data_IF_421369218702
#
_entry.id   IF_421369218702
#
_cell.length_a   1.000
_cell.length_b   1.000
_cell.length_c   1.000
_cell.angle_alpha   90.00
_cell.angle_beta   90.00
_cell.angle_gamma   90.00
#
_symmetry.space_group_name_H-M   'P 1'
#
loop_
_entity.id
_entity.type
_entity.pdbx_description
1 polymer ?
#
# COMPACT_ATOMS: atom_id res chain seq x y z
N UNK A 1 19.86 15.10 27.25
CA UNK A 1 19.32 15.00 26.21
C UNK A 1 19.61 13.62 25.02
N UNK A 2 18.33 12.97 25.23
CA UNK A 2 17.83 12.28 24.19
C UNK A 2 16.64 12.47 23.27
N UNK A 3 17.16 12.40 21.86
CA UNK A 3 16.05 13.21 21.08
C UNK A 3 15.57 11.76 20.58
N UNK A 4 14.02 11.32 20.84
CA UNK A 4 13.67 10.38 20.39
C UNK A 4 13.33 10.67 18.67
N UNK A 5 14.38 10.45 17.59
CA UNK A 5 13.76 10.73 16.41
C UNK A 5 12.07 9.49 16.11
N UNK A 6 11.02 10.43 16.24
CA UNK A 6 9.87 9.64 15.80
C UNK A 6 9.76 9.83 14.37
N UNK A 7 10.64 8.48 13.60
CA UNK A 7 10.50 8.28 12.59
C UNK A 7 9.38 7.76 12.31
N UNK A 8 7.82 8.20 11.44
CA UNK A 8 6.57 7.47 11.13
C UNK A 8 7.16 6.16 10.63
N UNK A 9 6.58 4.70 11.60
CA UNK A 9 5.98 3.78 11.55
C UNK A 9 4.44 3.77 11.35
N UNK A 10 4.06 4.27 10.12
CA UNK A 10 2.93 4.19 9.90
C UNK A 10 2.43 2.86 9.09
N UNK A 11 2.65 2.10 10.36
CA UNK A 11 1.68 0.84 10.59
C UNK A 11 0.69 1.42 11.70
N UNK A 12 -0.98 0.77 10.91
CA UNK A 12 -2.66 0.60 11.92
C UNK A 12 -3.39 1.51 11.35
N UNK A 13 -3.84 1.65 10.07
CA UNK A 13 -5.22 1.75 9.78
C UNK A 13 -6.27 0.80 10.63
N UNK A 14 -6.11 0.59 11.98
CA UNK A 14 -7.05 0.11 12.48
C UNK A 14 -8.62 0.81 12.20
N UNK A 15 -9.00 0.05 11.59
CA UNK A 15 -10.55 -0.19 11.09
C UNK A 15 -11.64 -0.01 12.47
N UNK A 16 -11.81 0.66 12.31
CA UNK A 16 -12.99 1.86 13.44
C UNK A 16 -14.56 0.80 12.91
N UNK A 17 -14.37 -0.03 13.84
CA UNK A 17 -15.86 -1.22 14.20
C UNK A 17 -16.63 0.44 14.68
N UNK A 18 -17.92 0.24 13.62
CA UNK A 18 -18.57 1.30 13.98
C UNK A 18 -19.38 0.56 14.85
N UNK A 19 -19.17 0.83 16.42
CA UNK A 19 -20.26 0.37 17.51
C UNK A 19 -21.58 1.46 17.48
N UNK A 20 -22.36 1.04 17.10
CA UNK A 20 -23.89 2.15 16.96
C UNK A 20 -23.97 2.23 18.75
N UNK A 21 -24.04 3.45 19.32
CA UNK A 21 -24.69 3.92 20.58
C UNK A 21 -25.99 3.95 20.83
N UNK A 22 -26.78 3.26 21.78
CA UNK A 22 -27.63 3.70 22.70
C UNK A 22 -27.66 4.02 23.93
N UNK A 23 -28.37 5.09 24.17
CA UNK A 23 -28.14 5.43 25.82
C UNK A 23 -28.98 4.78 26.87
N UNK A 24 -28.12 4.51 28.01
CA UNK A 24 -28.75 4.66 29.41
C UNK A 24 -29.96 4.35 29.44
N UNK A 25 -30.46 3.65 30.84
CA UNK A 25 -30.65 3.75 32.22
C UNK A 25 -30.13 2.53 33.18
N UNK A 26 -29.95 2.92 34.12
CA UNK A 26 -29.25 2.34 35.28
C UNK A 26 -30.69 1.16 35.92
N UNK A 27 -30.38 0.31 36.72
CA UNK A 27 -30.58 0.24 38.19
C UNK A 27 -30.13 -1.08 38.33
N UNK A 28 -29.14 -1.47 39.48
CA UNK A 28 -29.04 -3.33 40.35
C UNK A 28 -28.76 -4.48 40.22
N UNK A 29 -27.86 -4.90 41.34
CA UNK A 29 -27.36 -6.12 41.07
C UNK A 29 -28.67 -7.38 41.67
N UNK A 30 -27.90 -8.02 41.08
CA UNK A 30 -27.85 -9.38 41.15
C UNK A 30 -27.02 -10.97 40.78
N UNK A 31 -26.42 -11.10 41.49
CA UNK A 31 -25.41 -12.50 41.06
C UNK A 31 -26.18 -13.95 40.94
N UNK A 32 -26.39 -14.99 40.38
CA UNK A 32 -26.07 -16.16 40.04
C UNK A 32 -26.21 -17.01 38.71
N UNK A 33 -25.28 -17.50 38.55
CA UNK A 33 -25.12 -19.29 37.79
C UNK A 33 -25.03 -19.01 36.47
N UNK A 34 -24.03 -19.60 36.17
CA UNK A 34 -22.86 -20.31 34.78
C UNK A 34 -24.32 -21.19 34.28
N UNK A 35 -24.33 -20.55 33.49
CA UNK A 35 -24.82 -21.53 32.06
C UNK A 35 -25.07 -21.96 30.79
N UNK A 36 -23.44 -22.82 30.20
CA UNK A 36 -23.49 -23.21 29.03
C UNK A 36 -23.52 -22.92 28.17
N UNK A 37 -23.69 -22.46 27.22
CA UNK A 37 -24.28 -22.67 25.67
C UNK A 37 -22.98 -22.52 24.78
N UNK A 38 -22.62 -23.83 23.82
CA UNK A 38 -21.15 -24.03 22.79
C UNK A 38 -21.36 -22.53 21.55
N UNK A 39 -20.23 -22.16 22.26
CA UNK A 39 -19.83 -21.24 21.15
C UNK A 39 -19.53 -21.74 20.04
N UNK A 40 -19.85 -21.00 18.88
CA UNK A 40 -19.89 -21.59 17.36
C UNK A 40 -18.47 -22.11 17.21
N UNK A 41 -18.35 -22.79 15.95
CA UNK A 41 -17.26 -23.44 15.85
C UNK A 41 -15.64 -22.30 15.49
N UNK A 42 -14.32 -22.81 16.39
CA UNK A 42 -13.46 -22.33 16.08
C UNK A 42 -12.86 -22.33 14.42
N UNK A 43 -12.40 -20.90 14.22
CA UNK A 43 -12.06 -20.70 13.30
C UNK A 43 -10.81 -21.04 12.88
N UNK A 44 -10.44 -22.33 12.24
CA UNK A 44 -8.90 -22.92 12.46
C UNK A 44 -8.19 -22.00 12.40
N UNK A 45 -7.73 -21.11 13.32
CA UNK A 45 -6.57 -19.96 13.51
C UNK A 45 -4.85 -20.47 12.66
N UNK A 46 -4.67 -20.16 11.41
CA UNK A 46 -3.11 -20.96 11.28
C UNK A 46 -2.58 -20.15 12.20
N UNK A 47 -1.42 -20.71 12.71
CA UNK A 47 -0.99 -20.44 14.05
C UNK A 47 0.51 -20.83 13.53
N UNK A 48 1.26 -19.85 13.05
CA UNK A 48 2.72 -20.08 12.84
C UNK A 48 3.71 -19.98 13.88
N UNK A 49 4.40 -20.70 13.59
CA UNK A 49 5.43 -20.87 15.13
C UNK A 49 6.00 -19.64 15.87
N UNK A 50 5.74 -19.55 16.67
CA UNK A 50 5.42 -18.53 18.01
C UNK A 50 6.87 -17.62 18.49
N UNK A 51 7.85 -17.78 18.10
CA UNK A 51 9.05 -16.97 18.60
C UNK A 51 10.02 -17.36 17.93
N UNK A 52 10.12 -15.87 16.92
CA UNK A 52 11.29 -15.38 16.31
C UNK A 52 12.63 -14.78 17.15
N UNK A 53 13.64 -15.68 17.05
CA UNK A 53 15.03 -15.74 17.75
C UNK A 53 15.88 -14.74 16.40
N UNK A 54 15.35 -13.45 17.18
CA UNK A 54 16.29 -12.17 16.18
C UNK A 54 17.88 -12.07 15.92
N UNK A 55 17.78 -12.18 14.93
CA UNK A 55 19.31 -12.48 14.32
C UNK A 55 19.42 -11.58 13.02
N UNK A 56 20.08 -10.77 13.16
CA UNK A 56 20.37 -9.73 11.62
C UNK A 56 21.87 -10.65 10.80
N UNK A 57 22.12 -11.35 11.12
CA UNK A 57 23.05 -12.23 10.85
C UNK A 57 22.37 -13.52 10.06
N UNK A 58 21.29 -13.81 10.28
CA UNK A 58 20.68 -14.69 9.20
C UNK A 58 20.04 -14.32 8.27
N UNK A 59 19.20 -15.43 7.31
CA UNK A 59 18.89 -15.23 6.19
C UNK A 59 17.48 -16.20 6.19
N UNK A 60 16.52 -15.03 6.67
CA UNK A 60 14.93 -15.78 6.91
C UNK A 60 14.34 -15.74 5.62
N UNK A 61 15.13 -15.39 4.34
CA UNK A 61 13.98 -15.50 2.88
C UNK A 61 13.29 -17.25 3.20
N UNK A 62 14.33 -18.12 3.14
CA UNK A 62 13.55 -19.57 3.15
C UNK A 62 12.43 -19.58 4.29
N UNK A 63 12.58 -19.20 5.52
CA UNK A 63 11.45 -19.23 6.29
C UNK A 63 10.31 -18.26 5.83
N UNK A 64 10.43 -16.87 5.34
CA UNK A 64 9.56 -16.46 5.07
C UNK A 64 8.81 -16.97 4.14
N UNK A 65 9.71 -17.79 2.74
CA UNK A 65 8.63 -18.72 2.29
C UNK A 65 7.78 -19.99 2.67
N UNK A 66 8.68 -20.59 3.70
CA UNK A 66 7.78 -21.38 4.15
C UNK A 66 6.67 -20.99 4.58
N UNK A 67 6.66 -19.86 5.34
CA UNK A 67 5.44 -19.80 5.94
C UNK A 67 3.91 -18.74 5.18
N UNK A 68 4.87 -18.40 4.44
CA UNK A 68 3.49 -18.10 2.91
C UNK A 68 3.25 -19.06 2.09
N UNK A 69 4.29 -20.23 2.12
CA UNK A 69 3.83 -21.32 1.09
C UNK A 69 2.62 -22.34 2.54
N UNK A 70 2.87 -21.94 3.37
CA UNK A 70 1.79 -22.66 4.67
C UNK A 70 0.78 -21.87 4.59
N UNK A 71 0.85 -20.54 4.64
CA UNK A 71 -0.39 -19.75 4.51
C UNK A 71 -1.28 -20.52 3.53
N UNK A 72 -0.78 -19.68 2.10
CA UNK A 72 -1.18 -20.64 0.75
C UNK A 72 -2.28 -21.72 0.31
N UNK A 73 -1.50 -22.91 1.41
CA UNK A 73 -1.69 -24.67 1.55
C UNK A 73 -2.95 -24.48 2.37
N UNK A 74 -3.19 -23.47 3.58
CA UNK A 74 -3.95 -23.85 4.66
C UNK A 74 -4.76 -22.94 4.54
N UNK A 75 -5.06 -21.51 3.59
CA UNK A 75 -6.48 -20.94 3.57
C UNK A 75 -6.99 -21.59 2.39
N UNK A 76 -8.65 -21.20 2.76
CA UNK A 76 -9.67 -22.15 1.74
C UNK A 76 -10.00 -20.84 1.06
N UNK A 77 -9.90 -19.42 0.62
CA UNK A 77 -10.42 -18.69 0.00
C UNK A 77 -9.32 -17.52 -0.12
N UNK A 78 -9.19 -17.00 -1.69
CA UNK A 78 -7.98 -15.59 -2.23
C UNK A 78 -8.09 -14.11 -1.02
N UNK A 79 -9.36 -14.25 -0.29
CA UNK A 79 -9.61 -13.48 0.73
C UNK A 79 -9.21 -13.85 1.74
N UNK A 80 -9.09 -15.00 2.48
CA UNK A 80 -8.64 -15.55 3.66
C UNK A 80 -7.47 -15.36 3.41
N UNK A 81 -6.63 -16.00 2.44
CA UNK A 81 -5.02 -15.96 2.08
C UNK A 81 -4.66 -14.30 2.55
N UNK A 82 -5.23 -13.74 1.70
CA UNK A 82 -4.60 -12.12 1.67
C UNK A 82 -4.54 -11.46 3.23
N UNK A 83 -5.49 -12.12 3.69
CA UNK A 83 -6.17 -11.50 5.07
C UNK A 83 -4.90 -12.70 6.46
N UNK A 84 -4.36 -13.41 5.83
CA UNK A 84 -3.70 -14.57 6.82
C UNK A 84 -2.55 -13.74 6.61
N UNK A 85 -1.95 -13.34 5.14
CA UNK A 85 -0.48 -13.04 4.83
C UNK A 85 -0.35 -11.61 5.84
N UNK A 86 -0.98 -10.97 6.19
CA UNK A 86 -0.66 -9.79 7.71
C UNK A 86 -0.27 -10.32 8.46
N UNK A 87 -0.48 -11.79 9.02
CA UNK A 87 0.09 -12.66 10.03
C UNK A 87 1.41 -13.18 9.97
N UNK A 88 1.61 -13.32 8.12
CA UNK A 88 3.08 -13.69 7.85
C UNK A 88 3.99 -11.79 8.26
N UNK A 89 3.54 -10.73 8.10
CA UNK A 89 4.02 -9.21 7.93
C UNK A 89 4.41 -9.54 9.79
N UNK A 90 3.22 -9.78 10.24
CA UNK A 90 3.44 -9.52 11.92
C UNK A 90 4.02 -10.26 12.79
N UNK A 91 4.34 -11.65 12.11
CA UNK A 91 5.38 -12.81 12.70
C UNK A 91 6.65 -12.02 12.45
N UNK A 92 7.06 -11.34 11.31
CA UNK A 92 8.44 -10.97 10.99
C UNK A 92 8.77 -9.21 11.61
N UNK A 93 7.27 -8.53 11.77
CA UNK A 93 7.52 -7.03 12.41
C UNK A 93 9.20 -7.08 13.41
N UNK A 94 8.76 -8.09 14.44
CA UNK A 94 9.49 -7.94 15.40
C UNK A 94 11.43 -7.35 15.44
N UNK A 95 11.60 -7.91 14.03
CA UNK A 95 12.93 -7.44 13.52
C UNK A 95 13.04 -6.14 13.09
N UNK A 96 12.01 -5.58 12.96
CA UNK A 96 12.12 -3.90 12.19
C UNK A 96 11.76 -3.22 13.88
N UNK A 97 11.14 -3.51 14.67
CA UNK A 97 11.17 -2.76 16.21
C UNK A 97 11.92 -2.71 17.42
N UNK A 98 13.11 -4.12 16.63
CA UNK A 98 14.44 -4.46 17.52
C UNK A 98 15.51 -3.99 16.61
N UNK A 99 15.69 -3.51 15.64
CA UNK A 99 16.77 -3.07 14.87
C UNK A 99 16.98 -1.74 15.05
N UNK A 100 18.47 -1.74 15.35
CA UNK A 100 19.36 -0.28 16.07
C UNK A 100 19.79 0.42 15.48
N UNK A 101 20.40 0.05 14.53
CA UNK A 101 21.61 0.29 12.90
C UNK A 101 21.11 0.33 11.97
N UNK A 102 21.37 1.25 11.25
CA UNK A 102 20.54 1.50 9.81
C UNK A 102 20.68 -0.03 8.94
N UNK A 103 21.65 -0.33 8.88
CA UNK A 103 22.12 -1.37 8.73
C UNK A 103 20.94 -2.47 8.82
N UNK A 104 20.63 -3.03 9.87
CA UNK A 104 19.68 -4.00 10.70
C UNK A 104 18.01 -3.44 10.50
N UNK A 105 17.99 -2.12 10.29
CA UNK A 105 16.42 -1.42 9.70
C UNK A 105 16.44 -1.86 8.09
N UNK A 106 17.50 -1.92 7.62
CA UNK A 106 17.60 -1.63 5.84
C UNK A 106 17.14 -3.05 5.80
N UNK A 107 17.75 -4.29 6.46
CA UNK A 107 17.59 -5.64 6.39
C UNK A 107 16.48 -5.77 6.97
N UNK A 108 15.84 -5.72 7.95
CA UNK A 108 14.67 -5.89 8.58
C UNK A 108 13.38 -5.65 7.10
N UNK A 109 13.52 -4.20 6.90
CA UNK A 109 12.68 -3.87 6.02
C UNK A 109 12.47 -4.69 4.52
N UNK A 110 13.56 -5.30 3.91
CA UNK A 110 13.78 -6.28 3.09
C UNK A 110 13.13 -7.33 3.43
N UNK A 111 13.11 -8.05 4.59
CA UNK A 111 12.44 -9.26 4.67
C UNK A 111 10.74 -8.49 4.79
N UNK A 112 10.32 -7.24 5.19
CA UNK A 112 8.74 -7.54 5.18
C UNK A 112 8.73 -7.19 3.77
N UNK A 113 9.20 -6.79 2.77
CA UNK A 113 9.19 -6.65 1.64
C UNK A 113 9.25 -7.96 0.95
N UNK A 114 10.15 -8.98 1.15
CA UNK A 114 10.32 -10.37 0.64
C UNK A 114 9.23 -11.44 1.23
N UNK A 115 8.51 -11.30 2.18
CA UNK A 115 6.89 -11.53 1.91
C UNK A 115 5.89 -11.49 0.86
N UNK A 116 5.87 -10.00 0.40
CA UNK A 116 4.74 -9.61 -0.49
C UNK A 116 5.43 -9.97 -1.42
N UNK A 117 6.73 -10.51 -2.18
CA UNK A 117 6.97 -10.68 -3.07
C UNK A 117 7.36 -11.66 -3.55
N UNK A 118 6.91 -12.51 -2.57
CA UNK A 118 7.00 -14.09 -2.77
C UNK A 118 5.79 -14.67 -2.61
N UNK A 119 4.70 -13.63 -1.94
CA UNK A 119 3.11 -13.95 -2.42
C UNK A 119 3.09 -13.44 -3.81
N UNK A 120 3.11 -12.23 -4.28
CA UNK A 120 2.58 -11.54 -5.32
C UNK A 120 3.30 -12.84 -6.98
N UNK A 121 4.71 -14.01 -6.22
CA UNK A 121 5.14 -14.76 -7.36
C UNK A 121 4.11 -15.99 -6.93
N UNK A 122 3.74 -16.25 -6.06
CA UNK A 122 3.11 -17.69 -5.44
C UNK A 122 1.40 -17.17 -6.40
N UNK A 123 0.44 -15.98 -6.15
CA UNK A 123 -0.20 -15.73 -7.00
C UNK A 123 -0.02 -15.74 -8.41
N UNK A 124 0.99 -15.35 -9.41
CA UNK A 124 1.11 -14.80 -10.56
C UNK A 124 1.41 -16.86 -10.97
N UNK A 125 2.15 -17.31 -10.43
CA UNK A 125 2.04 -18.92 -10.54
C UNK A 125 0.85 -19.81 -10.70
N UNK A 126 -0.16 -19.45 -9.61
CA UNK A 126 -1.31 -20.10 -9.64
C UNK A 126 -2.28 -19.10 -10.99
N UNK A 127 -2.03 -17.95 -11.19
CA UNK A 127 -2.94 -17.23 -11.93
C UNK A 127 -2.61 -17.92 -13.44
N UNK A 128 -1.05 -18.00 -13.72
CA UNK A 128 -0.35 -18.24 -15.14
C UNK A 128 -0.79 -19.54 -15.58
N UNK A 129 -0.93 -20.77 -14.32
CA UNK A 129 -1.56 -21.55 -14.83
C UNK A 129 -3.13 -21.83 -14.98
N UNK A 130 -3.70 -21.50 -14.25
CA UNK A 130 -5.10 -20.91 -14.34
C UNK A 130 -6.07 -20.33 -15.41
N UNK A 131 -5.50 -19.44 -15.77
CA UNK A 131 -6.03 -18.41 -16.70
C UNK A 131 -6.15 -19.45 -18.23
N UNK A 132 -7.32 -18.52 -18.96
CA UNK A 132 -6.85 -18.98 -20.24
C UNK A 132 -6.02 -17.99 -21.37
N UNK A 133 -5.21 -18.37 -22.73
CA UNK A 133 -4.26 -17.68 -23.26
C UNK A 133 -4.28 -16.37 -23.42
N UNK A 134 -5.85 -15.75 -23.63
CA UNK A 134 -6.07 -14.35 -24.06
C UNK A 134 -5.58 -13.83 -22.70
N UNK A 135 -6.41 -13.74 -21.53
CA UNK A 135 -6.54 -13.62 -20.14
C UNK A 135 -5.04 -13.26 -19.80
N UNK A 136 -4.35 -14.78 -19.75
CA UNK A 136 -2.91 -14.72 -19.36
C UNK A 136 -2.04 -13.76 -20.02
N UNK A 137 -2.15 -13.41 -21.26
CA UNK A 137 -1.54 -12.51 -22.50
C UNK A 137 -1.68 -11.41 -21.78
N UNK A 138 -2.71 -11.04 -21.88
CA UNK A 138 -3.57 -9.59 -21.41
C UNK A 138 -2.72 -9.13 -20.17
N UNK A 139 -2.48 -10.03 -18.78
CA UNK A 139 -1.93 -9.87 -17.52
C UNK A 139 -0.30 -10.24 -17.46
N UNK A 140 -0.04 -11.10 -18.38
CA UNK A 140 1.31 -10.53 -18.38
C UNK A 140 2.06 -9.79 -18.82
N UNK A 141 0.91 -8.77 -19.82
CA UNK A 141 1.57 -7.56 -20.58
C UNK A 141 1.32 -6.13 -19.17
N UNK A 142 0.43 -6.14 -18.49
CA UNK A 142 0.29 -6.05 -17.47
C UNK A 142 1.11 -5.53 -16.25
N UNK A 143 1.40 -7.07 -16.00
CA UNK A 143 3.06 -7.50 -15.24
C UNK A 143 3.97 -6.72 -15.34
N UNK A 144 4.19 -6.74 -16.55
CA UNK A 144 5.55 -6.24 -16.97
C UNK A 144 5.50 -5.06 -17.02
N UNK A 145 4.57 -4.23 -17.60
CA UNK A 145 4.19 -3.09 -17.56
C UNK A 145 4.69 -2.55 -16.38
N UNK A 146 3.75 -3.03 -15.05
CA UNK A 146 3.92 -2.84 -13.35
C UNK A 146 5.45 -2.90 -13.28
N UNK A 147 6.08 -3.79 -13.71
CA UNK A 147 7.57 -4.09 -13.04
C UNK A 147 8.32 -3.06 -13.85
N UNK A 148 8.46 -2.41 -14.95
CA UNK A 148 9.15 -1.93 -15.92
C UNK A 148 8.84 -0.39 -15.48
N UNK A 149 7.66 0.04 -14.69
CA UNK A 149 7.63 1.38 -14.17
C UNK A 149 7.78 1.43 -12.86
N UNK A 150 8.25 0.36 -11.82
CA UNK A 150 8.57 -0.02 -10.41
C UNK A 150 10.12 1.17 -10.19
N UNK A 151 10.87 0.97 -10.70
CA UNK A 151 12.36 1.71 -10.38
C UNK A 151 11.63 2.88 -10.35
N UNK A 152 11.40 3.42 -11.65
CA UNK A 152 10.63 4.67 -11.95
C UNK A 152 10.00 5.85 -10.82
N UNK A 153 8.87 4.87 -10.49
CA UNK A 153 8.03 5.36 -9.11
C UNK A 153 8.15 5.31 -8.12
N UNK A 154 9.26 4.77 -7.78
CA UNK A 154 10.13 4.47 -6.42
C UNK A 154 11.27 5.55 -6.83
N UNK A 155 11.71 5.77 -7.30
CA UNK A 155 12.63 7.21 -6.95
C UNK A 155 11.99 8.53 -7.63
N UNK A 156 10.61 8.34 -8.17
CA UNK A 156 9.57 9.80 -8.06
C UNK A 156 8.96 9.48 -6.03
N UNK A 157 8.66 8.78 -5.87
CA UNK A 157 8.11 8.61 -4.92
C UNK A 157 8.80 9.01 -3.46
N UNK A 158 10.25 8.31 -3.24
CA UNK A 158 10.92 8.56 -1.84
C UNK A 158 12.58 9.37 -2.18
N UNK A 159 12.64 9.77 -4.06
CA UNK A 159 13.78 10.70 -4.31
C UNK A 159 15.09 9.38 -4.29
N UNK A 160 16.16 10.43 -4.94
CA UNK A 160 17.27 9.60 -5.54
C UNK A 160 18.02 8.85 -4.02
N UNK A 161 19.13 7.95 -4.65
CA UNK A 161 19.85 7.19 -3.77
C UNK A 161 21.06 8.32 -3.19
N UNK A 162 21.30 9.18 -3.61
CA UNK A 162 22.88 10.13 -3.25
C UNK A 162 21.82 11.57 -2.13
N UNK A 163 20.49 11.42 -3.05
CA UNK A 163 19.52 12.52 -1.58
C UNK A 163 19.27 11.70 -0.23
N UNK A 164 19.26 10.44 -0.43
CA UNK A 164 18.72 9.20 0.58
C UNK A 164 20.43 8.70 1.26
N UNK A 165 21.02 8.62 0.68
CA UNK A 165 22.24 7.81 1.55
C UNK A 165 22.08 6.40 1.99
N UNK A 166 22.32 6.76 3.17
CA UNK A 166 21.99 5.19 3.88
C UNK A 166 20.71 4.82 4.52
N UNK A 167 19.48 5.99 4.00
CA UNK A 167 18.36 5.53 4.47
C UNK A 167 17.81 5.29 3.13
N UNK A 168 18.37 5.04 2.13
CA UNK A 168 17.53 4.83 0.49
C UNK A 168 17.26 3.39 0.99
N UNK A 169 17.94 2.56 0.97
CA UNK A 169 17.14 1.31 0.68
C UNK A 169 16.22 0.73 1.94
N UNK A 170 16.12 1.32 2.91
CA UNK A 170 14.97 1.53 4.04
C UNK A 170 13.95 1.99 3.09
N UNK A 171 14.04 3.15 3.01
CA UNK A 171 12.82 4.32 2.05
C UNK A 171 12.52 2.91 0.92
N UNK A 172 12.87 2.09 -0.09
CA UNK A 172 13.13 1.59 -1.15
C UNK A 172 12.36 0.48 -0.41
N UNK A 173 12.94 -0.52 0.69
CA UNK A 173 11.88 -1.54 0.95
C UNK A 173 10.86 -1.50 1.19
N UNK A 174 10.59 -0.39 1.97
CA UNK A 174 8.89 -0.12 2.43
C UNK A 174 8.12 0.30 1.64
N UNK A 175 8.47 1.46 0.29
CA UNK A 175 7.85 1.70 -0.45
C UNK A 175 7.61 0.55 -1.66
N UNK A 176 8.94 -0.47 -1.58
CA UNK A 176 8.61 -1.70 -2.70
C UNK A 176 7.63 -3.05 -1.98
N UNK A 177 7.53 -3.30 -1.01
CA UNK A 177 6.53 -3.87 0.18
C UNK A 177 5.47 -3.19 -0.02
N UNK A 178 4.64 -1.99 -0.07
CA UNK A 178 3.76 -1.12 -0.20
C UNK A 178 2.81 -1.21 -1.70
N UNK A 179 3.79 -1.06 -2.04
CA UNK A 179 3.34 -1.09 -4.14
C UNK A 179 3.51 -3.01 -4.06
N UNK A 180 3.93 -3.76 -4.08
CA UNK A 180 3.87 -5.06 -4.14
C UNK A 180 2.54 -5.83 -3.04
N UNK A 181 2.27 -5.27 -2.44
CA UNK A 181 0.99 -5.70 -0.95
C UNK A 181 0.11 -5.36 -2.05
N UNK A 182 -0.27 -4.22 -2.67
CA UNK A 182 -1.41 -3.22 -3.46
C UNK A 182 -0.96 -4.34 -4.74
N UNK A 183 0.08 -4.95 -5.82
CA UNK A 183 -0.39 -5.72 -6.44
C UNK A 183 -0.57 -7.08 -6.21
N UNK A 184 -0.14 -7.73 -5.89
CA UNK A 184 -0.73 -9.20 -4.79
C UNK A 184 -2.15 -8.98 -4.48
N UNK A 185 -3.16 -7.75 -4.28
CA UNK A 185 -4.25 -7.83 -3.91
C UNK A 185 -4.90 -7.76 -5.73
N UNK A 186 -4.02 -6.97 -6.40
CA UNK A 186 -5.07 -6.84 -7.84
C UNK A 186 -5.45 -8.33 -8.52
N UNK A 187 -3.96 -9.02 -8.22
CA UNK A 187 -3.74 -10.30 -9.28
C UNK A 187 -4.49 -11.29 -7.91
N UNK A 188 -5.13 -11.20 -6.85
CA UNK A 188 -5.62 -11.89 -6.39
C UNK A 188 -7.28 -11.77 -6.63
N UNK A 189 -7.30 -10.82 -6.77
CA UNK A 189 -9.11 -10.56 -7.36
C UNK A 189 -8.93 -10.62 -9.16
N UNK A 190 -7.79 -10.89 -9.95
CA UNK A 190 -8.55 -11.49 -10.91
C UNK A 190 -8.03 -12.78 -11.09
N UNK A 191 -7.16 -13.56 -10.29
CA UNK A 191 -7.24 -14.85 -9.97
C UNK A 191 -8.92 -15.70 -9.18
N UNK A 192 -9.65 -15.21 -8.56
CA UNK A 192 -10.61 -15.01 -7.80
C UNK A 192 -11.77 -15.00 -8.98
N UNK A 193 -12.08 -14.05 -10.18
CA UNK A 193 -12.82 -14.43 -11.39
C UNK A 193 -12.18 -15.31 -11.55
N UNK A 194 -10.87 -15.80 -11.61
CA UNK A 194 -10.76 -17.65 -12.72
C UNK A 194 -11.49 -18.07 -12.08
N UNK A 195 -11.47 -18.80 -10.93
CA UNK A 195 -12.06 -19.34 -9.34
C UNK A 195 -12.96 -19.07 -9.50
N UNK A 196 -14.20 -18.24 -9.81
CA UNK A 196 -15.12 -18.31 -9.45
C UNK A 196 -15.55 -17.48 -7.82
N UNK A 197 -14.75 -16.96 -7.18
CA UNK A 197 -14.64 -16.84 -5.73
C UNK A 197 -15.11 -15.63 -5.71
N UNK A 198 -15.50 -15.09 -4.60
CA UNK A 198 -16.34 -13.59 -4.08
C UNK A 198 -14.69 -13.20 -3.89
N UNK A 199 -13.99 -12.13 -4.28
CA UNK A 199 -13.14 -11.24 -3.57
C UNK A 199 -13.74 -9.51 -3.68
N UNK A 200 -13.32 -8.92 -2.32
CA UNK A 200 -12.90 -7.58 -2.12
C UNK A 200 -11.99 -7.39 -1.65
N UNK A 201 -11.33 -6.03 -2.76
CA UNK A 201 -10.99 -5.28 -2.72
C UNK A 201 -10.70 -4.28 -1.71
N UNK A 202 -9.36 -4.34 -0.79
CA UNK A 202 -9.24 -3.78 0.75
C UNK A 202 -9.37 -1.97 0.25
N UNK A 203 -9.76 -1.37 1.23
CA UNK A 203 -10.12 0.55 1.09
C UNK A 203 -8.27 0.76 1.65
N UNK A 204 -8.39 1.49 -0.24
CA UNK A 204 -6.89 2.45 -0.48
C UNK A 204 -7.19 3.58 0.55
N UNK A 205 -6.21 4.34 0.72
CA UNK A 205 -6.11 5.84 0.95
C UNK A 205 -7.18 6.81 0.32
N UNK A 206 -8.13 7.62 0.45
CA UNK A 206 -8.32 8.64 -0.15
C UNK A 206 -7.88 9.41 -0.22
N UNK A 207 -6.16 9.84 0.26
CA UNK A 207 -5.75 10.72 0.66
C UNK A 207 -4.07 10.92 0.07
N UNK A 208 -3.21 9.99 0.35
CA UNK A 208 -2.16 9.65 0.11
C UNK A 208 -1.70 8.52 -1.33
N UNK A 209 -1.19 8.18 -2.30
CA UNK A 209 -1.04 7.39 -3.05
C UNK A 209 0.04 8.08 -4.47
N UNK A 210 0.50 7.12 -4.85
CA UNK A 210 1.50 7.36 -6.21
C UNK A 210 0.82 6.93 -7.35
N UNK A 211 0.18 7.66 -8.62
CA UNK A 211 -0.58 7.76 -9.45
C UNK A 211 0.26 8.09 -10.72
N UNK A 212 0.15 7.24 -11.83
CA UNK A 212 1.01 7.81 -12.90
C UNK A 212 0.29 7.69 -14.46
N UNK A 213 -0.15 7.81 -15.16
CA UNK A 213 -0.30 7.74 -16.65
C UNK A 213 1.01 7.51 -17.48
N UNK A 214 1.08 6.39 -18.18
CA UNK A 214 2.38 5.55 -18.77
C UNK A 214 1.77 6.09 -20.44
N UNK A 215 1.24 6.49 -20.93
CA UNK A 215 0.21 6.58 -22.38
C UNK A 215 0.50 5.00 -23.09
N UNK A 216 0.66 3.66 -22.37
CA UNK A 216 0.15 2.36 -22.85
C UNK A 216 1.97 2.31 -23.42
N UNK A 217 3.04 3.17 -23.84
CA UNK A 217 4.26 3.02 -23.64
C UNK A 217 5.51 1.91 -23.06
N UNK A 218 5.05 2.25 -21.89
CA UNK A 218 5.67 1.44 -20.74
C UNK A 218 7.02 2.57 -19.77
N UNK A 219 6.94 3.71 -19.87
CA UNK A 219 7.81 4.94 -19.52
C UNK A 219 6.50 5.28 -18.76
N UNK A 220 7.08 6.68 -17.79
CA UNK A 220 6.41 7.50 -16.61
C UNK A 220 6.26 9.21 -18.00
N UNK A 221 4.67 9.00 -18.48
CA UNK A 221 5.03 10.17 -18.82
C UNK A 221 3.89 11.14 -18.02
N UNK A 222 3.63 11.30 -17.21
CA UNK A 222 2.88 12.07 -15.93
C UNK A 222 2.62 11.52 -14.54
N UNK A 223 2.65 12.11 -13.58
CA UNK A 223 2.66 11.52 -12.52
C UNK A 223 1.80 12.36 -10.99
N UNK A 224 1.32 11.87 -10.46
CA UNK A 224 0.78 12.47 -9.16
C UNK A 224 1.02 11.80 -8.22
N UNK A 225 1.83 12.40 -7.23
CA UNK A 225 1.67 11.55 -5.39
C UNK A 225 1.29 12.61 -4.81
N UNK A 226 0.70 11.98 -3.34
CA UNK A 226 0.03 13.10 -2.90
C UNK A 226 0.67 12.32 -0.86
N UNK A 227 1.37 13.00 -0.26
CA UNK A 227 2.41 12.12 0.45
C UNK A 227 2.33 12.99 1.94
N UNK A 228 2.72 12.85 3.05
CA UNK A 228 3.21 13.84 4.24
C UNK A 228 4.54 13.85 4.00
N UNK A 229 4.81 15.16 3.98
CA UNK A 229 6.72 15.22 4.10
C UNK A 229 7.40 15.43 5.49
N UNK A 230 8.76 15.51 5.65
CA UNK A 230 9.14 14.88 6.66
C UNK A 230 9.07 16.24 7.69
N UNK A 231 8.46 17.12 7.65
CA UNK A 231 7.74 18.15 8.16
C UNK A 231 6.33 18.19 8.98
N UNK A 232 5.77 17.07 8.51
CA UNK A 232 4.42 16.51 8.84
C UNK A 232 3.19 17.09 8.17
N UNK A 233 3.57 18.13 6.69
CA UNK A 233 2.85 18.43 5.69
C UNK A 233 2.18 17.92 4.85
N UNK A 234 1.07 17.86 4.50
CA UNK A 234 0.23 17.23 3.17
C UNK A 234 0.73 18.28 2.28
N UNK A 235 1.87 17.17 1.12
CA UNK A 235 1.90 17.82 0.02
C UNK A 235 1.35 16.80 -1.94
N UNK A 236 1.34 17.65 -2.63
CA UNK A 236 1.07 17.10 -3.80
C UNK A 236 2.55 17.46 -4.55
N UNK A 237 3.16 16.25 -5.45
CA UNK A 237 3.92 16.75 -6.73
C UNK A 237 3.47 15.99 -8.07
N UNK A 238 2.93 16.98 -9.10
CA UNK A 238 2.10 16.58 -9.81
C UNK A 238 3.24 16.82 -11.24
N UNK A 239 3.51 16.06 -11.88
CA UNK A 239 4.54 16.07 -13.29
C UNK A 239 3.53 16.02 -14.35
N UNK A 240 3.64 16.67 -15.44
CA UNK A 240 2.36 16.60 -16.47
C UNK A 240 3.48 16.65 -17.69
N UNK A 241 3.43 16.23 -19.04
CA UNK A 241 4.03 15.39 -19.92
C UNK A 241 4.17 16.92 -20.99
N UNK A 242 5.12 17.56 -20.95
CA UNK A 242 5.12 18.88 -21.80
C UNK A 242 4.70 20.10 -21.65
N UNK A 243 4.56 19.95 -20.14
CA UNK A 243 4.23 21.34 -19.27
C UNK A 243 4.94 21.38 -18.16
N UNK A 244 5.08 20.61 -17.44
CA UNK A 244 6.52 20.64 -16.19
C UNK A 244 5.73 19.65 -15.02
N UNK A 245 6.83 20.01 -14.23
CA UNK A 245 5.96 19.85 -12.56
C UNK A 245 5.53 21.31 -11.70
N UNK A 246 5.16 20.91 -11.22
CA UNK A 246 4.28 21.32 -10.01
C UNK A 246 4.44 20.87 -8.78
N UNK A 247 5.33 21.27 -7.50
CA UNK A 247 4.72 20.49 -5.72
C UNK A 247 4.02 21.86 -5.18
N UNK A 248 3.45 21.51 -4.22
CA UNK A 248 2.33 22.94 -3.23
C UNK A 248 2.16 21.43 -2.10
N UNK A 249 0.98 22.48 -1.63
CA UNK A 249 0.40 21.80 -0.20
C UNK A 249 -0.95 21.36 -0.63
N UNK A 250 -2.27 20.45 0.10
CA UNK A 250 -3.02 20.45 -0.27
C UNK A 250 -4.00 20.37 0.81
N UNK A 251 -5.27 20.50 1.22
CA UNK A 251 -6.63 20.55 2.17
C UNK A 251 -6.90 19.12 1.87
N UNK A 252 -7.10 18.14 2.87
CA UNK A 252 -8.42 17.33 2.33
C UNK A 252 -9.31 17.47 2.92
N UNK A 253 -10.78 17.61 1.96
CA UNK A 253 -12.18 17.56 2.02
C UNK A 253 -12.86 16.17 2.70
N UNK A 254 -11.99 15.21 2.16
CA UNK A 254 -12.78 13.62 2.61
C UNK A 254 -13.13 12.96 1.18
N UNK A 255 -13.44 11.65 1.14
CA UNK A 255 -13.95 11.23 -0.23
C UNK A 255 -12.95 11.24 -1.36
N UNK A 256 -11.37 11.32 -1.53
CA UNK A 256 -10.63 11.57 -2.49
C UNK A 256 -10.58 13.01 -3.08
N UNK A 257 -11.22 14.16 -2.26
CA UNK A 257 -11.17 15.37 -2.88
C UNK A 257 -10.43 16.52 -1.51
N UNK A 258 -9.06 16.35 -2.56
CA UNK A 258 -8.31 17.31 -2.15
C UNK A 258 -8.01 18.76 -2.71
N UNK A 259 -7.96 19.95 -2.11
CA UNK A 259 -7.82 21.30 -2.85
C UNK A 259 -6.00 21.53 -2.75
N UNK A 260 -5.73 21.48 -4.23
CA UNK A 260 -4.47 21.74 -4.51
C UNK A 260 -3.86 23.18 -4.22
N UNK A 261 -2.74 23.56 -3.89
CA UNK A 261 -1.97 25.40 -3.79
C UNK A 261 -0.41 24.77 -4.29
N UNK A 262 -0.08 25.28 -5.53
CA UNK A 262 1.43 24.94 -5.63
C UNK A 262 2.16 26.17 -4.84
N UNK A 263 3.26 25.43 -4.46
CA UNK A 263 4.78 26.56 -3.72
C UNK A 263 4.51 27.78 -4.20
N UNK A 264 4.67 28.17 -5.11
CA UNK A 264 4.68 29.93 -5.86
C UNK A 264 3.05 30.38 -5.70
N UNK A 265 2.11 29.89 -5.25
CA UNK A 265 0.60 30.28 -5.38
C UNK A 265 0.05 30.26 -6.90
N UNK A 266 1.05 29.98 -8.06
CA UNK A 266 0.70 30.41 -9.46
C UNK A 266 -0.68 29.67 -10.31
N UNK A 267 -0.27 28.27 -9.30
CA UNK A 267 -1.58 26.86 -9.70
C UNK A 267 -2.62 26.72 -8.44
N UNK A 268 -3.86 26.63 -8.77
CA UNK A 268 -4.59 26.11 -7.51
C UNK A 268 -5.25 24.58 -8.45
N UNK A 269 -6.14 23.89 -7.70
CA UNK A 269 -6.75 22.60 -8.48
C UNK A 269 -7.34 21.51 -7.60
N UNK A 270 -8.03 20.77 -8.18
CA UNK A 270 -8.95 19.92 -7.45
C UNK A 270 -7.96 18.64 -7.85
N UNK A 271 -7.34 17.82 -6.76
CA UNK A 271 -7.11 16.72 -6.80
C UNK A 271 -8.28 15.57 -6.83
N UNK A 272 -8.74 14.28 -7.46
CA UNK A 272 -9.70 13.46 -7.22
C UNK A 272 -8.70 11.88 -7.05
N UNK A 273 -8.80 11.24 -5.95
CA UNK A 273 -8.36 10.06 -5.87
C UNK A 273 -9.62 9.00 -5.88
N UNK A 274 -9.90 7.94 -6.66
CA UNK A 274 -11.17 7.24 -6.79
C UNK A 274 -10.21 5.49 -6.84
N UNK A 275 -9.38 6.05 -5.83
CA UNK A 275 -8.76 4.29 -4.92
C UNK A 275 -8.21 3.42 -6.11
N UNK A 276 -8.66 2.89 -6.03
CA UNK A 276 -8.05 1.43 -7.13
C UNK A 276 -8.17 1.83 -8.79
N UNK A 277 -8.82 3.07 -8.92
CA UNK A 277 -9.17 3.10 -10.69
C UNK A 277 -8.21 4.62 -10.86
N UNK A 278 -6.79 4.93 -10.13
CA UNK A 278 -5.99 5.90 -10.40
C UNK A 278 -6.73 7.39 -9.49
N UNK A 279 -5.96 8.39 -9.94
CA UNK A 279 -6.46 9.74 -9.86
C UNK A 279 -6.69 10.70 -10.83
N UNK A 280 -7.10 12.14 -10.91
CA UNK A 280 -7.02 13.08 -11.58
C UNK A 280 -6.78 14.28 -10.81
N UNK A 281 -6.21 15.12 -11.87
CA UNK A 281 -5.65 16.86 -11.56
C UNK A 281 -6.63 17.78 -12.36
N UNK A 282 -7.45 18.43 -11.52
CA UNK A 282 -8.42 19.33 -12.42
C UNK A 282 -7.63 20.81 -12.02
N UNK A 283 -7.42 21.71 -13.18
CA UNK A 283 -6.59 23.27 -12.52
C UNK A 283 -8.19 24.08 -12.44
N UNK A 284 -8.48 24.90 -11.27
CA UNK A 284 -9.26 25.60 -10.87
C UNK A 284 -8.71 27.13 -11.09
N UNK A 285 -7.88 27.60 -10.69
CA UNK A 285 -7.08 29.05 -10.56
C UNK A 285 -6.13 28.81 -11.12
N UNK A 286 -5.60 29.77 -12.03
CA UNK A 286 -3.83 30.10 -12.33
C UNK A 286 -3.96 31.65 -11.96
N UNK A 287 -2.39 31.93 -11.74
CA UNK A 287 -2.34 33.63 -11.97
C UNK A 287 -1.06 33.70 -12.39
N UNK A 288 -0.49 34.43 -13.14
CA UNK A 288 0.26 34.87 -14.01
C UNK A 288 0.30 33.99 -15.54
N UNK A 289 1.81 34.15 -15.80
CA UNK A 289 1.67 32.97 -16.83
C UNK A 289 2.09 31.24 -16.31
N UNK A 290 1.13 30.66 -16.32
CA UNK A 290 1.52 29.52 -16.01
C UNK A 290 1.16 28.66 -16.98
N UNK A 291 1.75 27.34 -17.39
CA UNK A 291 1.59 26.45 -18.65
C UNK A 291 0.38 25.51 -18.21
N UNK A 292 -0.24 25.62 -17.12
CA UNK A 292 -1.39 24.76 -16.56
C UNK A 292 -2.86 25.64 -17.08
N UNK A 293 -3.41 25.56 -17.96
CA UNK A 293 -4.64 26.29 -18.62
C UNK A 293 -5.65 25.57 -17.46
N UNK A 294 -6.33 26.41 -17.18
CA UNK A 294 -7.50 26.72 -16.46
C UNK A 294 -9.09 25.90 -16.95
N UNK A 295 -9.38 25.24 -16.16
CA UNK A 295 -10.41 24.23 -17.01
C UNK A 295 -9.42 22.77 -17.73
N UNK A 296 -8.40 22.45 -17.35
CA UNK A 296 -8.00 21.54 -18.19
C UNK A 296 -7.85 20.85 -16.30
N UNK A 297 -8.20 19.15 -17.17
CA UNK A 297 -7.89 18.07 -16.41
C UNK A 297 -7.52 16.74 -17.07
N UNK A 298 -6.46 16.36 -15.99
CA UNK A 298 -5.22 15.69 -16.04
C UNK A 298 -5.93 14.28 -15.47
N UNK A 299 -5.73 12.65 -16.04
CA UNK A 299 -5.74 11.72 -15.19
C UNK A 299 -4.44 10.77 -15.09
N UNK A 300 -4.58 10.10 -14.41
CA UNK A 300 -3.33 9.20 -13.79
C UNK A 300 -4.15 7.72 -13.61
N UNK A 301 -4.35 7.07 -14.51
CA UNK A 301 -4.95 6.01 -14.06
C UNK A 301 -4.38 5.05 -13.57
N UNK A 302 -2.95 4.71 -13.17
CA UNK A 302 -2.34 3.70 -13.00
C UNK A 302 -2.08 4.12 -11.10
N UNK A 303 -3.11 3.42 -10.31
CA UNK A 303 -2.30 3.45 -8.83
C UNK A 303 -1.51 2.31 -8.99
N UNK A 304 -0.04 2.71 -8.10
CA UNK A 304 0.59 2.08 -7.66
C UNK A 304 0.37 1.65 -5.66
#
# INVERSE_FOLDING_TARGET
MKKTIFLLVLVLSMGIYTGCGKENTEIENSRMEEQTTPENSENDEIHLDDELNIDFTCDYSEDIKEDVDDVVAASTSLQEELTNMEKVTQKYTPLAEAAQTQGEMNVAAHWLYTIWDTELNNLWSRLSSSADRQTKEKLLAEQRNWIDLKEEVTLLNIGSREENGSMYPLLQDSYLEEITKNRAYVLARELAKIKGEDFAMPEVSAKYGTFVDNQETGDIYSSLITRQNWEGTDEAVISIYRQGEMEGSFVDHGNGELSFTSEDGSVKGMIKIDGWNGASFKVTETYGESPFPVGEEVEFPFAF
#
